data_IF_493809812205
#
_entry.id   IF_493809812205
#
_cell.length_a   1.000
_cell.length_b   1.000
_cell.length_c   1.000
_cell.angle_alpha   90.00
_cell.angle_beta   90.00
_cell.angle_gamma   90.00
#
_symmetry.space_group_name_H-M   'P 1'
#
loop_
_entity.id
_entity.type
_entity.pdbx_description
1 polymer ?
#
# COMPACT_ATOMS: atom_id res chain seq x y z
N UNK A 1 -0.48 35.76 -13.90
CA UNK A 1 -1.28 34.22 -13.93
C UNK A 1 -0.21 33.20 -14.09
N UNK A 2 1.05 33.04 -14.00
CA UNK A 2 1.97 32.32 -14.73
C UNK A 2 1.76 31.62 -13.01
N UNK A 3 1.71 32.06 -11.84
CA UNK A 3 1.91 31.39 -10.90
C UNK A 3 0.64 30.23 -10.25
N UNK A 4 -0.23 30.97 -10.72
CA UNK A 4 -1.64 30.01 -10.90
C UNK A 4 -1.71 28.37 -11.51
N UNK A 5 -1.16 28.51 -12.74
CA UNK A 5 -0.83 27.26 -13.37
C UNK A 5 -0.53 26.23 -13.08
N UNK A 6 0.96 26.37 -12.38
CA UNK A 6 1.09 24.96 -11.85
C UNK A 6 1.12 24.60 -10.23
N UNK A 7 0.58 25.64 -9.22
CA UNK A 7 0.08 25.50 -8.75
C UNK A 7 -1.32 24.79 -8.35
N UNK A 8 -2.04 25.37 -9.24
CA UNK A 8 -3.70 24.94 -9.31
C UNK A 8 -4.16 24.27 -10.59
N UNK A 9 -3.97 24.69 -11.59
CA UNK A 9 -4.28 24.48 -12.96
C UNK A 9 -4.04 22.89 -13.65
N UNK A 10 -2.67 22.91 -13.26
CA UNK A 10 -1.94 21.67 -14.15
C UNK A 10 -2.34 20.59 -12.55
N UNK A 11 -2.27 20.14 -11.27
CA UNK A 11 -2.73 19.92 -10.54
C UNK A 11 -4.46 19.14 -10.72
N UNK A 12 -4.96 20.23 -10.95
CA UNK A 12 -6.24 19.75 -10.57
C UNK A 12 -6.73 18.79 -11.85
N UNK A 13 -6.19 19.65 -13.13
CA UNK A 13 -6.85 18.60 -14.45
C UNK A 13 -5.74 17.60 -14.65
N UNK A 14 -4.56 17.62 -14.58
CA UNK A 14 -3.77 16.12 -13.93
C UNK A 14 -4.76 15.16 -13.10
N UNK A 15 -5.24 15.56 -12.14
CA UNK A 15 -5.71 14.82 -11.08
C UNK A 15 -6.99 14.30 -11.35
N UNK A 16 -7.49 14.99 -12.17
CA UNK A 16 -8.96 14.56 -13.21
C UNK A 16 -9.00 13.73 -13.61
N UNK A 17 -7.90 14.06 -14.96
CA UNK A 17 -8.18 12.75 -16.15
C UNK A 17 -7.32 11.21 -15.20
N UNK A 18 -6.42 11.65 -14.64
CA UNK A 18 -5.82 10.67 -13.68
C UNK A 18 -7.34 9.62 -12.88
N UNK A 19 -8.00 10.44 -12.29
CA UNK A 19 -8.92 9.90 -11.04
C UNK A 19 -9.87 9.69 -12.09
N UNK A 20 -10.18 10.25 -13.39
CA UNK A 20 -11.11 9.41 -14.39
C UNK A 20 -10.63 8.02 -15.15
N UNK A 21 -9.57 8.27 -15.02
CA UNK A 21 -8.66 6.76 -15.80
C UNK A 21 -8.43 6.15 -14.42
N UNK A 22 -8.79 6.05 -13.56
CA UNK A 22 -8.57 4.98 -12.10
C UNK A 22 -9.80 4.64 -11.87
N UNK A 23 -10.72 5.48 -12.16
CA UNK A 23 -12.56 5.22 -12.22
C UNK A 23 -12.87 4.05 -13.18
N UNK A 24 -12.09 4.09 -14.19
CA UNK A 24 -13.19 3.85 -15.36
C UNK A 24 -11.98 2.47 -16.06
N UNK A 25 -11.23 2.46 -16.00
CA UNK A 25 -9.79 1.54 -16.97
C UNK A 25 -9.22 0.61 -15.46
N UNK A 26 -8.88 1.29 -14.57
CA UNK A 26 -7.69 0.72 -13.89
C UNK A 26 -8.58 -0.19 -13.01
N UNK A 27 -9.74 0.80 -11.74
CA UNK A 27 -10.46 -0.10 -10.91
C UNK A 27 -11.19 -1.20 -11.08
N UNK A 28 -11.35 -1.63 -12.55
CA UNK A 28 -12.12 -2.78 -12.53
C UNK A 28 -10.67 -3.67 -12.41
N UNK A 29 -10.20 -4.17 -13.29
CA UNK A 29 -9.34 -5.18 -13.07
C UNK A 29 -8.19 -5.02 -12.16
N UNK A 30 -8.31 -3.78 -11.14
CA UNK A 30 -7.04 -3.55 -9.30
C UNK A 30 -8.47 -4.21 -8.63
N UNK A 31 -9.75 -4.37 -8.94
CA UNK A 31 -10.41 -5.19 -8.07
C UNK A 31 -10.85 -6.48 -8.09
N UNK A 32 -10.83 -6.81 -9.26
CA UNK A 32 -10.51 -8.44 -10.01
C UNK A 32 -9.59 -8.72 -9.13
N UNK A 33 -8.10 -8.02 -9.17
CA UNK A 33 -6.67 -8.85 -8.48
C UNK A 33 -6.96 -9.07 -7.16
N UNK A 34 -7.52 -7.76 -6.82
CA UNK A 34 -8.21 -8.15 -5.23
C UNK A 34 -9.04 -9.09 -4.87
N UNK A 35 -9.96 -9.02 -5.47
CA UNK A 35 -10.69 -10.44 -5.14
C UNK A 35 -10.26 -11.65 -5.25
N UNK A 36 -9.51 -11.92 -6.00
CA UNK A 36 -8.82 -13.16 -6.43
C UNK A 36 -7.46 -13.33 -5.18
N UNK A 37 -6.89 -12.06 -4.95
CA UNK A 37 -6.16 -11.95 -3.86
C UNK A 37 -7.01 -12.51 -2.40
N UNK A 38 -7.56 -12.05 -2.24
CA UNK A 38 -8.95 -11.97 -1.32
C UNK A 38 -9.16 -13.34 -1.02
N UNK A 39 -9.57 -14.12 -2.67
CA UNK A 39 -10.23 -15.54 -2.26
C UNK A 39 -8.85 -16.30 -2.19
N UNK A 40 -7.18 -16.01 -2.64
CA UNK A 40 -6.29 -16.95 -2.32
C UNK A 40 -5.89 -16.78 -0.92
N UNK A 41 -5.31 -15.70 0.08
CA UNK A 41 -5.57 -15.44 1.27
C UNK A 41 -6.50 -15.81 2.14
N UNK A 42 -7.65 -15.94 1.67
CA UNK A 42 -8.53 -16.52 2.89
C UNK A 42 -8.77 -18.13 2.80
N UNK A 43 -8.39 -18.55 1.72
CA UNK A 43 -7.97 -19.83 1.50
C UNK A 43 -6.63 -20.71 2.17
N UNK A 44 -5.83 -19.40 2.45
CA UNK A 44 -4.61 -19.62 3.53
C UNK A 44 -4.90 -20.30 4.72
N UNK A 45 -5.98 -19.47 5.46
CA UNK A 45 -7.29 -19.62 6.45
C UNK A 45 -5.96 -18.77 7.97
N UNK A 46 -6.60 -19.84 9.12
CA UNK A 46 -5.98 -19.51 10.63
C UNK A 46 -4.58 -20.26 10.23
N UNK A 47 -4.72 -20.99 9.60
CA UNK A 47 -3.61 -22.26 9.69
C UNK A 47 -1.60 -21.45 9.36
N UNK A 48 -2.16 -20.40 9.26
CA UNK A 48 -0.59 -19.94 8.67
C UNK A 48 -0.77 -18.31 8.68
N UNK A 49 -1.33 -17.72 9.73
CA UNK A 49 -1.38 -16.30 9.74
C UNK A 49 -0.14 -15.33 10.20
N UNK A 50 0.70 -16.21 10.08
CA UNK A 50 2.22 -15.40 10.40
C UNK A 50 2.99 -15.40 9.27
N UNK A 51 2.82 -16.54 8.85
CA UNK A 51 3.36 -16.38 7.05
C UNK A 51 2.68 -15.50 6.24
N UNK A 52 1.10 -15.04 6.53
CA UNK A 52 0.37 -14.42 6.04
C UNK A 52 0.62 -12.82 6.18
N UNK A 53 1.29 -12.22 7.75
CA UNK A 53 1.27 -11.52 8.13
C UNK A 53 2.78 -11.21 7.59
N UNK A 54 3.83 -12.09 7.50
CA UNK A 54 4.85 -11.92 7.07
C UNK A 54 5.29 -11.29 5.00
N UNK A 55 4.37 -12.33 4.40
CA UNK A 55 4.53 -11.80 2.96
C UNK A 55 3.71 -10.51 2.92
N UNK A 56 2.50 -9.71 3.63
CA UNK A 56 2.08 -8.47 3.79
C UNK A 56 3.05 -7.46 4.22
N UNK A 57 4.15 -7.74 5.27
CA UNK A 57 4.94 -6.77 5.88
C UNK A 57 5.98 -7.12 4.88
N UNK A 58 6.49 -7.87 3.72
CA UNK A 58 7.49 -7.98 3.05
C UNK A 58 7.24 -6.95 1.60
N UNK A 59 5.59 -7.04 1.43
CA UNK A 59 5.18 -5.91 0.31
C UNK A 59 5.24 -4.25 0.91
N UNK A 60 4.62 -4.64 2.24
CA UNK A 60 4.89 -2.80 2.92
C UNK A 60 6.01 -2.34 2.70
N UNK A 61 7.27 -3.21 2.46
CA UNK A 61 9.07 -2.62 2.82
C UNK A 61 9.39 -2.76 1.46
N UNK A 62 8.70 -3.52 -0.16
CA UNK A 62 9.74 -3.15 -0.27
C UNK A 62 9.94 -2.34 -1.54
N UNK A 63 9.20 -1.15 -1.18
CA UNK A 63 8.77 0.10 -2.20
C UNK A 63 8.99 1.09 -1.12
N UNK A 64 8.71 1.03 0.20
CA UNK A 64 9.04 2.00 0.71
C UNK A 64 7.38 3.17 0.93
N UNK A 65 6.48 2.84 -0.12
CA UNK A 65 5.70 3.50 0.13
C UNK A 65 4.97 3.48 -1.60
N UNK A 66 5.73 2.72 -2.49
CA UNK A 66 5.10 2.07 -3.98
C UNK A 66 3.95 2.02 -4.40
N UNK A 67 4.05 1.27 -5.54
CA UNK A 67 2.86 0.20 -6.22
C UNK A 67 2.58 -0.80 -5.22
N UNK A 68 3.69 -1.62 -5.04
CA UNK A 68 3.24 -2.89 -4.04
C UNK A 68 2.95 -2.36 -2.64
N UNK A 69 3.43 -1.50 -1.91
CA UNK A 69 2.80 -1.53 -0.50
C UNK A 69 1.04 -0.61 -0.91
N UNK A 70 1.16 0.22 -1.60
CA UNK A 70 -0.31 0.26 -2.07
C UNK A 70 -1.25 -0.70 -2.45
N UNK A 71 -0.53 -1.81 -3.40
CA UNK A 71 -1.30 -3.26 -3.32
C UNK A 71 -1.57 -3.43 -2.02
N UNK A 72 -0.71 -3.85 -1.10
CA UNK A 72 -0.95 -4.69 0.17
C UNK A 72 -2.25 -4.19 0.83
N UNK A 73 -1.85 -2.51 1.06
CA UNK A 73 -2.95 -1.73 1.64
C UNK A 73 -4.02 -1.66 1.41
N UNK A 74 -4.70 -1.31 0.38
CA UNK A 74 -5.93 -1.86 -0.87
C UNK A 74 -6.25 -3.47 -0.25
N UNK A 75 -5.23 -4.56 -0.21
CA UNK A 75 -5.55 -5.32 -0.07
C UNK A 75 -6.22 -5.19 1.90
N UNK A 76 -5.56 -5.11 2.46
CA UNK A 76 -5.76 -4.93 4.09
C UNK A 76 -6.87 -4.29 4.35
N UNK A 77 -7.67 -2.92 2.99
CA UNK A 77 -8.75 -2.21 3.55
C UNK A 77 -10.02 -2.81 2.49
N UNK A 78 -9.73 -3.77 1.58
CA UNK A 78 -10.76 -4.52 0.81
C UNK A 78 -11.15 -5.87 2.29
N UNK A 79 -10.58 -5.99 3.13
CA UNK A 79 -11.03 -7.26 3.89
C UNK A 79 -11.61 -6.54 5.46
N UNK A 80 -11.16 -5.25 5.40
CA UNK A 80 -12.30 -4.41 6.49
C UNK A 80 -13.79 -4.80 6.31
N UNK A 81 -14.18 -4.85 4.96
CA UNK A 81 -15.70 -5.06 4.60
C UNK A 81 -15.63 -6.43 5.03
N UNK A 82 -15.64 -7.32 5.50
CA UNK A 82 -15.24 -8.62 5.45
C UNK A 82 -15.09 -8.78 7.12
N UNK A 83 -14.78 -7.86 7.87
CA UNK A 83 -14.79 -7.97 9.67
C UNK A 83 -13.70 -8.71 9.43
N UNK A 84 -12.20 -8.96 8.71
CA UNK A 84 -11.05 -9.38 8.81
C UNK A 84 -10.05 -8.54 9.09
N UNK A 85 -9.76 -8.21 10.36
CA UNK A 85 -8.93 -7.05 10.88
C UNK A 85 -7.24 -7.31 10.90
N UNK A 86 -6.87 -8.56 11.47
CA UNK A 86 -6.19 -9.21 11.52
C UNK A 86 -5.08 -8.82 10.29
N UNK A 87 -5.29 -8.87 8.88
CA UNK A 87 -4.49 -8.56 7.77
C UNK A 87 -3.89 -6.94 8.11
N UNK A 88 -4.87 -6.25 8.14
CA UNK A 88 -4.79 -4.80 8.22
C UNK A 88 -3.77 -4.43 9.08
N UNK A 89 -4.17 -5.24 10.11
CA UNK A 89 -2.73 -4.89 11.86
C UNK A 89 -1.58 -4.93 11.43
N UNK A 90 -1.29 -6.32 11.24
CA UNK A 90 -0.02 -6.62 10.33
C UNK A 90 0.56 -5.80 9.27
N UNK A 91 -0.33 -5.40 7.90
CA UNK A 91 0.28 -3.87 7.58
C UNK A 91 0.51 -2.84 7.96
N UNK A 92 -0.20 -2.46 9.05
CA UNK A 92 -0.31 -1.16 9.78
C UNK A 92 1.20 -1.25 10.47
N UNK A 93 1.75 -2.34 11.41
CA UNK A 93 2.93 -2.93 11.76
C UNK A 93 3.86 -2.46 11.09
N UNK A 94 3.75 -3.21 9.90
CA UNK A 94 5.01 -3.47 8.57
C UNK A 94 5.38 -2.19 8.13
N UNK A 95 4.53 -1.09 8.14
CA UNK A 95 4.42 0.21 7.33
C UNK A 95 5.37 0.91 7.96
N UNK A 96 5.53 0.96 9.31
CA UNK A 96 6.56 1.40 10.17
C UNK A 96 7.59 1.64 10.10
N UNK A 97 8.45 0.30 9.66
CA UNK A 97 9.27 -0.52 9.48
C UNK A 97 10.57 0.11 8.95
N UNK A 98 10.32 0.54 7.08
CA UNK A 98 11.22 1.32 6.44
C UNK A 98 11.32 3.05 6.96
N UNK A 99 10.62 3.34 7.63
CA UNK A 99 11.13 5.33 8.35
C UNK A 99 12.08 4.46 9.64
N UNK A 100 11.72 4.15 10.62
CA UNK A 100 12.44 3.48 11.69
C UNK A 100 13.54 3.19 11.89
N UNK A 101 13.75 2.22 10.48
CA UNK A 101 14.64 1.06 10.36
C UNK A 101 16.01 2.42 9.35
N UNK A 102 15.38 3.24 8.83
CA UNK A 102 15.96 4.51 8.25
C UNK A 102 16.67 5.14 9.24
N UNK A 103 15.98 5.89 9.92
CA UNK A 103 15.92 6.72 11.36
C UNK A 103 17.22 5.61 12.49
N UNK A 104 16.97 4.95 12.52
CA UNK A 104 17.76 3.98 13.50
C UNK A 104 19.13 3.74 13.20
N UNK A 105 19.35 3.42 11.46
CA UNK A 105 20.19 3.36 10.74
C UNK A 105 21.38 4.86 10.67
N UNK A 106 20.82 5.73 11.19
CA UNK A 106 21.27 6.84 10.79
C UNK A 106 21.79 6.97 12.11
N UNK A 107 21.79 6.46 13.38
CA UNK A 107 22.01 6.90 14.61
C UNK A 107 23.19 6.05 14.62
N UNK A 108 22.88 4.70 14.19
CA UNK A 108 24.48 3.47 14.52
C UNK A 108 25.27 3.58 13.28
N UNK A 109 25.09 3.60 12.51
CA UNK A 109 26.12 4.51 11.26
C UNK A 109 26.81 5.55 10.99
N UNK A 110 26.26 6.44 12.06
CA UNK A 110 26.89 7.85 11.94
C UNK A 110 27.82 8.65 11.59
N UNK A 111 28.69 7.27 11.71
CA UNK A 111 30.30 7.29 11.29
C UNK A 111 30.72 6.78 10.06
N UNK A 112 30.01 6.42 9.59
CA UNK A 112 30.28 5.48 7.96
C UNK A 112 30.37 6.98 6.86
N UNK A 113 30.14 8.00 7.21
CA UNK A 113 30.22 9.09 6.05
C UNK A 113 31.80 10.31 6.86
#
# INVERSE_FOLDING_TARGET
MEALKPILIIPLVSSLIVGLAMIYLIGKPVAGILAGLTHWLQTMGTANAVLLGAILGAMMCTDMGGPVNKAAYAFGVGLLSTQTYAPMAAIMAAGMVPPLAMGIATLVARHKV
#
